data_IF_781728214064
#
_entry.id   IF_781728214064
#
_cell.length_a   1.000
_cell.length_b   1.000
_cell.length_c   1.000
_cell.angle_alpha   90.00
_cell.angle_beta   90.00
_cell.angle_gamma   90.00
#
_symmetry.space_group_name_H-M   'P 1'
#
loop_
_entity.id
_entity.type
_entity.pdbx_description
1 polymer ?
#
# COMPACT_ATOMS: atom_id res chain seq x y z
N UNK A 1 32.08 6.45 6.41
CA UNK A 1 31.25 6.80 5.42
C UNK A 1 31.10 7.50 4.83
N UNK A 2 31.40 7.93 3.46
CA UNK A 2 31.13 8.80 2.81
C UNK A 2 29.76 9.28 2.39
N UNK A 3 29.62 10.88 2.49
CA UNK A 3 28.11 11.34 2.71
C UNK A 3 27.54 10.74 0.50
N UNK A 4 25.93 10.21 0.79
CA UNK A 4 25.77 9.72 -0.07
C UNK A 4 24.76 11.04 -0.76
N UNK A 5 24.61 11.61 -2.09
CA UNK A 5 23.86 12.05 -2.88
C UNK A 5 22.85 11.91 -2.96
N UNK A 6 21.48 12.61 -3.22
CA UNK A 6 20.13 11.61 -3.46
C UNK A 6 20.44 10.55 -4.64
N UNK A 7 20.88 10.66 -5.67
CA UNK A 7 20.92 9.85 -6.72
C UNK A 7 21.50 8.36 -6.48
N UNK A 8 22.85 8.36 -5.27
CA UNK A 8 23.55 7.51 -4.95
C UNK A 8 22.37 7.01 -3.58
N UNK A 9 21.86 7.28 -3.22
CA UNK A 9 20.71 7.21 -2.03
C UNK A 9 19.49 6.44 -2.80
N UNK A 10 19.27 6.75 -3.97
CA UNK A 10 17.93 6.34 -4.72
C UNK A 10 18.33 4.82 -5.51
N UNK A 11 19.59 4.94 -5.87
CA UNK A 11 20.24 3.57 -6.39
C UNK A 11 20.48 2.49 -5.24
N UNK A 12 21.00 2.74 -4.06
CA UNK A 12 21.22 1.67 -2.95
C UNK A 12 19.97 0.99 -2.17
N UNK A 13 18.78 2.47 -2.42
CA UNK A 13 17.54 1.42 -1.55
C UNK A 13 16.95 1.66 -2.87
N UNK A 14 16.90 1.14 -4.22
CA UNK A 14 15.77 0.89 -5.07
C UNK A 14 14.78 1.76 -5.28
N UNK A 15 14.48 2.54 -5.08
CA UNK A 15 13.57 3.81 -5.11
C UNK A 15 14.08 4.79 -5.89
N UNK A 16 12.89 5.49 -6.35
CA UNK A 16 12.97 6.61 -7.41
C UNK A 16 13.57 8.40 -6.65
N UNK A 17 14.15 8.77 -7.39
CA UNK A 17 14.61 10.17 -6.52
C UNK A 17 13.54 10.54 -5.99
N UNK A 18 12.08 10.64 -6.80
CA UNK A 18 11.03 11.41 -6.83
C UNK A 18 9.96 10.49 -5.60
N UNK A 19 10.67 9.08 -5.29
CA UNK A 19 9.81 8.33 -3.87
C UNK A 19 10.73 9.28 -2.77
N UNK A 20 11.80 9.33 -2.85
CA UNK A 20 12.85 9.91 -1.66
C UNK A 20 12.08 11.82 -1.38
N UNK A 21 11.71 12.06 -2.49
CA UNK A 21 10.99 13.75 -2.30
C UNK A 21 9.36 13.51 -1.92
N UNK A 22 8.75 12.22 -1.96
CA UNK A 22 8.00 12.28 -1.55
C UNK A 22 7.59 11.94 -0.02
N UNK A 23 8.37 11.19 0.16
CA UNK A 23 8.96 10.49 1.70
C UNK A 23 9.31 12.25 2.66
N UNK A 24 10.16 12.94 1.90
CA UNK A 24 10.16 14.76 2.25
C UNK A 24 9.42 15.03 2.59
N UNK A 25 8.46 15.60 1.98
CA UNK A 25 7.08 16.39 1.74
C UNK A 25 6.29 15.53 2.88
N UNK A 26 6.34 14.02 2.92
CA UNK A 26 5.67 13.59 3.89
C UNK A 26 6.00 13.54 5.60
N UNK A 27 7.25 13.84 5.76
CA UNK A 27 7.75 14.03 6.71
C UNK A 27 8.66 12.70 7.39
N UNK A 28 8.54 11.46 6.30
CA UNK A 28 8.83 10.28 6.27
C UNK A 28 10.37 10.56 6.30
N UNK A 29 10.89 11.14 5.56
CA UNK A 29 12.82 10.94 6.06
C UNK A 29 13.06 12.55 6.09
N UNK A 30 14.02 12.79 6.64
CA UNK A 30 14.95 14.35 6.89
C UNK A 30 15.12 14.80 5.50
N UNK A 31 15.02 15.92 5.27
CA UNK A 31 15.36 16.63 4.11
C UNK A 31 16.76 17.40 4.46
N UNK A 32 18.30 17.00 4.41
CA UNK A 32 19.26 17.59 4.69
C UNK A 32 19.27 18.78 4.31
N UNK A 33 19.96 19.82 5.03
CA UNK A 33 20.47 21.29 4.57
C UNK A 33 21.43 20.95 3.25
N UNK A 34 21.16 21.77 2.74
CA UNK A 34 22.15 22.33 1.15
C UNK A 34 23.26 23.19 2.17
N UNK A 35 24.66 22.35 1.96
CA UNK A 35 25.77 23.13 2.45
C UNK A 35 26.08 24.36 1.26
N UNK A 36 26.40 25.24 1.61
CA UNK A 36 26.90 26.32 0.52
C UNK A 36 27.78 26.00 -0.52
N UNK A 37 27.68 25.91 -1.65
CA UNK A 37 28.30 25.37 -3.12
C UNK A 37 27.96 24.14 -2.78
N UNK A 38 27.46 23.10 -2.16
CA UNK A 38 27.54 21.73 -2.00
C UNK A 38 26.16 20.82 -2.46
N UNK A 39 25.98 19.67 -2.42
CA UNK A 39 25.42 18.93 -2.55
C UNK A 39 25.10 18.33 -0.93
N UNK A 40 23.48 18.10 -1.67
CA UNK A 40 22.68 17.58 -0.18
C UNK A 40 22.84 15.80 0.26
N UNK A 41 24.16 15.95 1.24
CA UNK A 41 24.64 14.84 1.80
C UNK A 41 23.06 13.56 2.75
N UNK A 42 23.51 12.65 2.39
CA UNK A 42 22.30 11.72 3.25
C UNK A 42 23.40 10.50 4.02
N UNK A 43 23.11 10.35 5.42
CA UNK A 43 23.79 9.83 6.69
C UNK A 43 23.11 8.32 5.84
N UNK A 44 24.05 6.94 6.66
CA UNK A 44 23.38 5.41 6.41
C UNK A 44 21.80 5.34 6.89
N UNK A 45 21.51 6.40 8.23
CA UNK A 45 20.09 6.05 8.45
C UNK A 45 19.12 6.30 7.73
N UNK A 46 19.45 7.37 6.73
CA UNK A 46 18.62 7.43 5.54
C UNK A 46 18.41 5.90 4.58
N UNK A 47 19.33 5.45 4.26
CA UNK A 47 19.08 4.15 4.01
C UNK A 47 18.60 3.12 4.84
N UNK A 48 18.40 2.94 5.84
CA UNK A 48 17.71 2.22 6.97
C UNK A 48 16.67 2.64 7.13
N UNK A 49 15.90 4.12 7.23
CA UNK A 49 15.01 4.67 7.48
C UNK A 49 13.82 4.11 5.97
N UNK A 50 14.83 4.37 4.76
CA UNK A 50 13.76 4.01 3.49
C UNK A 50 13.41 2.75 3.54
N UNK A 51 14.31 1.90 3.82
CA UNK A 51 14.17 0.22 3.59
C UNK A 51 13.47 -0.04 4.37
N UNK A 52 12.73 0.62 5.74
CA UNK A 52 12.03 0.26 6.49
C UNK A 52 10.77 1.02 6.12
N UNK A 53 10.42 1.71 5.47
CA UNK A 53 9.35 2.59 4.81
C UNK A 53 8.78 1.04 3.85
N UNK A 54 9.63 0.65 2.74
CA UNK A 54 9.29 0.14 1.63
C UNK A 54 8.68 -1.05 2.43
N UNK A 55 9.53 -1.73 3.55
CA UNK A 55 9.32 -3.38 4.15
C UNK A 55 7.85 -3.12 4.41
N UNK A 56 7.72 -2.16 5.68
CA UNK A 56 6.26 -1.49 5.83
C UNK A 56 4.78 -1.42 4.92
N UNK A 57 5.25 -0.98 3.64
CA UNK A 57 4.10 -0.56 2.36
C UNK A 57 4.08 -2.18 2.14
N UNK A 58 5.12 -2.78 2.04
CA UNK A 58 5.08 -4.30 1.44
C UNK A 58 3.81 -4.58 2.41
N UNK A 59 3.97 -4.84 3.51
CA UNK A 59 3.17 -5.72 4.79
C UNK A 59 1.82 -4.79 4.71
N UNK A 60 1.52 -3.70 3.84
CA UNK A 60 0.26 -3.09 3.72
C UNK A 60 -0.35 -2.08 4.58
N UNK A 61 0.76 -1.19 5.28
CA UNK A 61 1.00 0.05 5.84
C UNK A 61 0.83 0.94 4.80
N UNK A 62 -0.13 1.75 5.27
CA UNK A 62 -0.35 3.55 4.64
C UNK A 62 1.03 3.93 5.45
N UNK A 63 1.09 5.23 4.52
CA UNK A 63 2.32 5.90 4.67
C UNK A 63 1.94 6.80 5.57
N UNK A 64 0.93 6.82 6.32
CA UNK A 64 0.52 7.63 7.93
C UNK A 64 0.80 6.63 8.85
N UNK A 65 0.74 5.34 8.54
CA UNK A 65 0.75 4.44 9.75
C UNK A 65 2.27 4.15 9.74
N UNK A 66 2.87 4.20 8.98
CA UNK A 66 4.38 4.33 8.43
C UNK A 66 5.08 5.00 9.81
N UNK A 67 4.35 6.62 9.32
CA UNK A 67 4.53 7.46 10.07
C UNK A 67 4.93 7.66 11.70
N UNK A 68 3.71 6.99 12.31
CA UNK A 68 3.28 6.43 13.63
C UNK A 68 4.37 5.56 13.63
N UNK A 69 4.60 4.52 13.17
CA UNK A 69 5.74 3.45 13.49
C UNK A 69 7.22 4.18 13.59
N UNK A 70 7.41 5.12 12.62
CA UNK A 70 8.89 5.77 12.66
C UNK A 70 8.77 6.94 13.67
N UNK A 71 7.58 7.11 14.57
CA UNK A 71 7.68 8.33 15.34
C UNK A 71 8.06 6.80 16.92
N UNK A 72 7.30 5.85 16.97
CA UNK A 72 7.41 4.72 18.31
C UNK A 72 8.79 4.29 18.49
N UNK A 73 9.57 4.26 19.29
CA UNK A 73 10.77 4.51 19.83
C UNK A 73 10.83 2.75 20.53
N UNK A 74 11.63 1.97 20.42
CA UNK A 74 11.38 0.55 20.88
C UNK A 74 11.24 0.27 22.03
N UNK A 75 10.48 1.18 23.02
CA UNK A 75 9.97 0.96 24.38
C UNK A 75 8.22 0.98 23.88
N UNK A 76 8.27 1.39 22.88
CA UNK A 76 6.62 1.44 22.59
C UNK A 76 6.09 -0.36 21.53
N UNK A 77 6.78 -1.34 22.42
CA UNK A 77 6.36 -2.38 21.80
C UNK A 77 4.62 -3.00 21.52
N UNK A 78 3.81 -2.40 22.25
CA UNK A 78 2.44 -2.64 22.96
C UNK A 78 2.00 -1.78 21.45
N UNK A 79 2.06 -0.69 21.40
CA UNK A 79 1.66 0.05 20.41
C UNK A 79 1.86 -0.51 19.14
N UNK A 80 3.19 -0.73 18.27
CA UNK A 80 3.46 -1.63 17.53
C UNK A 80 2.67 -2.82 17.25
N UNK A 81 2.92 -3.81 18.48
CA UNK A 81 1.78 -4.87 18.09
C UNK A 81 0.47 -4.63 17.56
N UNK A 82 -0.16 -3.74 18.70
CA UNK A 82 -1.54 -3.03 18.13
C UNK A 82 -2.07 -2.86 17.27
N UNK A 83 -1.17 -2.17 16.32
CA UNK A 83 -1.09 -1.73 14.59
C UNK A 83 -0.78 -2.47 13.73
N UNK A 84 -0.05 -3.46 14.29
CA UNK A 84 -0.35 -4.57 13.49
C UNK A 84 -1.16 -5.87 13.57
N UNK A 85 -1.68 -5.85 14.75
CA UNK A 85 -3.27 -6.69 14.28
C UNK A 85 -4.56 -6.12 14.21
N UNK A 86 -4.04 -4.70 14.08
CA UNK A 86 -5.66 -4.28 13.34
C UNK A 86 -5.58 -4.25 11.77
N UNK A 87 -4.03 -4.26 11.67
CA UNK A 87 -3.67 -4.35 10.12
C UNK A 87 -4.24 -5.79 9.40
N UNK A 88 -3.78 -6.87 10.57
CA UNK A 88 -4.06 -8.30 10.00
C UNK A 88 -5.78 -8.01 9.65
N UNK A 89 -6.48 -7.56 10.96
CA UNK A 89 -8.22 -7.28 10.67
C UNK A 89 -8.44 -6.98 9.50
N UNK A 90 -7.92 -6.07 9.24
CA UNK A 90 -8.44 -4.72 7.85
C UNK A 90 -8.39 -6.21 6.77
N UNK A 91 -6.79 -7.04 6.59
CA UNK A 91 -6.42 -7.69 5.68
C UNK A 91 -7.81 -8.77 5.27
N UNK A 92 -7.67 -9.30 6.21
CA UNK A 92 -8.50 -10.57 6.47
C UNK A 92 -10.54 -10.02 6.16
N UNK A 93 -11.00 -8.51 6.96
CA UNK A 93 -11.97 -8.41 6.29
C UNK A 93 -11.70 -7.65 4.92
N UNK A 94 -10.54 -7.72 4.07
CA UNK A 94 -10.72 -7.42 2.73
C UNK A 94 -10.92 -7.87 1.80
N UNK A 95 -10.33 -9.64 2.45
CA UNK A 95 -9.92 -11.20 1.68
C UNK A 95 -11.39 -11.41 1.79
N UNK A 96 -12.12 -11.68 2.81
CA UNK A 96 -13.27 -11.91 2.96
C UNK A 96 -14.53 -11.07 1.97
N UNK A 97 -14.21 -9.61 2.00
CA UNK A 97 -15.20 -9.28 1.01
C UNK A 97 -14.66 -9.06 -0.97
N UNK A 98 -13.11 -9.38 -0.92
CA UNK A 98 -12.94 -10.41 -2.27
C UNK A 98 -13.25 -11.80 -2.71
N UNK A 99 -13.28 -12.62 -1.46
CA UNK A 99 -13.88 -13.71 -1.56
C UNK A 99 -15.29 -13.89 -2.17
N UNK A 100 -15.95 -12.78 -1.35
CA UNK A 100 -17.41 -12.80 -1.19
C UNK A 100 -17.80 -12.26 -3.06
N UNK A 101 -16.76 -11.26 -3.41
CA UNK A 101 -17.47 -10.94 -4.89
C UNK A 101 -16.81 -11.74 -5.58
N UNK A 102 -15.63 -12.80 -5.44
CA UNK A 102 -15.35 -13.79 -6.22
C UNK A 102 -16.33 -14.29 -6.53
N UNK A 103 -17.17 -14.82 -5.93
CA UNK A 103 -18.35 -15.87 -5.75
C UNK A 103 -19.36 -15.37 -6.30
N UNK A 104 -19.81 -14.49 -6.33
CA UNK A 104 -20.93 -14.07 -7.01
C UNK A 104 -20.60 -13.13 -9.01
N UNK A 105 -19.53 -13.54 -9.16
CA UNK A 105 -18.69 -13.42 -10.22
C UNK A 105 -18.66 -15.03 -10.95
N UNK A 106 -18.17 -15.99 -10.04
CA UNK A 106 -18.44 -17.38 -10.42
C UNK A 106 -19.82 -17.67 -10.72
N UNK A 107 -20.78 -17.00 -9.96
CA UNK A 107 -22.00 -17.67 -10.07
C UNK A 107 -22.59 -17.46 -11.79
N UNK A 108 -22.49 -15.81 -11.81
CA UNK A 108 -22.97 -15.28 -13.33
C UNK A 108 -22.19 -15.75 -13.63
N UNK A 109 -20.79 -16.25 -14.09
CA UNK A 109 -20.14 -16.78 -15.55
C UNK A 109 -20.75 -18.73 -15.46
N UNK A 110 -20.90 -19.14 -14.26
CA UNK A 110 -21.91 -20.65 -14.29
C UNK A 110 -22.80 -20.38 -14.77
N UNK A 111 -23.38 -19.48 -14.32
CA UNK A 111 -25.46 -19.42 -15.19
C UNK A 111 -25.07 -18.74 -16.81
N UNK A 112 -24.17 -18.44 -17.01
CA UNK A 112 -23.98 -17.61 -18.44
C UNK A 112 -23.61 -19.12 -19.09
N UNK A 113 -22.40 -20.52 -18.15
CA UNK A 113 -22.39 -21.25 -19.36
C UNK A 113 -23.26 -22.26 -19.28
N UNK A 114 -24.59 -22.40 -18.30
CA UNK A 114 -25.92 -23.17 -18.84
C UNK A 114 -26.32 -23.01 -19.77
N UNK A 115 -26.22 -21.65 -19.83
CA UNK A 115 -27.39 -20.53 -20.68
C UNK A 115 -27.31 -20.39 -21.95
N UNK A 116 -26.02 -21.24 -22.49
CA UNK A 116 -24.60 -21.24 -23.58
C UNK A 116 -25.67 -21.32 -24.90
N UNK A 117 -27.40 -21.48 -24.83
CA UNK A 117 -28.52 -21.80 -25.74
C UNK A 117 -29.49 -20.89 -26.62
N UNK A 118 -29.15 -19.51 -25.38
CA UNK A 118 -30.00 -18.54 -25.42
C UNK A 118 -29.67 -17.28 -25.92
N UNK A 119 -30.14 -16.17 -26.66
CA UNK A 119 -29.89 -15.24 -27.65
C UNK A 119 -29.45 -13.97 -26.29
N UNK A 120 -29.13 -14.11 -25.35
CA UNK A 120 -29.12 -13.22 -23.47
C UNK A 120 -28.21 -13.95 -22.92
N UNK A 121 -27.43 -12.90 -22.65
CA UNK A 121 -26.37 -13.28 -21.93
C UNK A 121 -26.35 -13.08 -20.23
N UNK A 122 -26.65 -14.00 -19.54
CA UNK A 122 -27.10 -14.28 -18.15
C UNK A 122 -26.39 -12.69 -17.20
N UNK A 123 -25.20 -12.74 -17.42
CA UNK A 123 -24.26 -11.88 -16.90
C UNK A 123 -24.56 -10.35 -17.33
N UNK A 124 -25.09 -10.13 -18.99
CA UNK A 124 -25.58 -8.30 -18.72
C UNK A 124 -26.70 -8.25 -18.13
N UNK A 125 -27.46 -9.13 -18.30
CA UNK A 125 -29.04 -9.21 -17.54
C UNK A 125 -28.61 -8.78 -15.71
N UNK A 126 -27.93 -9.80 -15.22
CA UNK A 126 -27.90 -9.38 -14.38
C UNK A 126 -27.09 -7.98 -13.74
N UNK A 127 -26.31 -7.41 -14.84
CA UNK A 127 -26.22 -6.19 -14.22
C UNK A 127 -26.95 -4.89 -14.94
N UNK A 128 -28.31 -5.88 -15.55
CA UNK A 128 -29.02 -4.54 -16.27
C UNK A 128 -30.18 -4.47 -15.46
N UNK A 129 -30.43 -5.13 -14.51
CA UNK A 129 -32.05 -5.66 -13.83
C UNK A 129 -31.57 -4.56 -12.41
N UNK A 130 -31.63 -3.05 -12.77
CA UNK A 130 -31.77 -2.04 -11.97
C UNK A 130 -33.35 -1.89 -11.73
N UNK A 131 -34.46 -2.41 -12.72
CA UNK A 131 -35.62 -2.24 -12.39
C UNK A 131 -36.37 -3.51 -12.42
N UNK A 132 -36.71 -4.01 -11.06
CA UNK A 132 -38.24 -4.22 -10.74
C UNK A 132 -37.86 -5.46 -10.07
N UNK A 133 -37.81 -4.92 -8.19
CA UNK A 133 -38.19 -5.93 -6.94
C UNK A 133 -38.57 -4.42 -6.52
N UNK A 134 -40.10 -4.34 -6.58
CA UNK A 134 -41.08 -3.96 -5.38
C UNK A 134 -41.84 -4.66 -5.40
N UNK A 135 -42.18 -5.77 -4.78
CA UNK A 135 -43.66 -6.56 -4.11
C UNK A 135 -43.82 -5.04 -2.76
#
# INVERSE_FOLDING_TARGET
>A
MPPLTIGKLAKHTEVTIETIRHYQRMGLLTEPEKPDGGYRCYSADAITRIRFIKRAQQAGFTLKEIATLLSLDGAHCADVRQLAEQKCQQIDQQIKNLTALRQVLETLVNDCQQTASTARCAILDAFCDDASTKS
#
